data_IF_113722013269
#
_entry.id   IF_113722013269
#
_cell.length_a   1.000
_cell.length_b   1.000
_cell.length_c   1.000
_cell.angle_alpha   90.00
_cell.angle_beta   90.00
_cell.angle_gamma   90.00
#
_symmetry.space_group_name_H-M   'P 1'
#
loop_
_entity.id
_entity.type
_entity.pdbx_description
1 polymer ?
#
# COMPACT_ATOMS: atom_id res chain seq x y z
N UNK A 1 -24.97 -1.47 -52.28
CA UNK A 1 -25.54 -0.91 -51.09
C UNK A 1 -24.99 -1.35 -50.15
N UNK A 2 -23.52 -0.85 -49.66
CA UNK A 2 -23.03 -2.00 -48.52
C UNK A 2 -22.77 -0.78 -46.91
N UNK A 3 -23.24 -1.81 -46.47
CA UNK A 3 -23.19 -1.13 -44.61
C UNK A 3 -22.33 -0.49 -43.92
N UNK A 4 -21.71 0.43 -43.81
CA UNK A 4 -20.30 0.88 -43.15
C UNK A 4 -20.40 0.14 -41.95
N UNK A 5 -19.38 -1.24 -41.45
CA UNK A 5 -19.06 -1.76 -40.64
C UNK A 5 -18.09 -0.93 -39.43
N UNK A 6 -19.21 -0.55 -38.15
CA UNK A 6 -18.75 0.47 -37.52
C UNK A 6 -17.39 -0.67 -36.67
N UNK A 7 -16.41 -0.10 -36.64
CA UNK A 7 -15.65 -0.80 -35.83
C UNK A 7 -15.46 -1.25 -34.53
N UNK A 8 -15.60 -2.23 -33.97
CA UNK A 8 -15.76 -2.32 -32.11
C UNK A 8 -14.23 -2.07 -31.72
N UNK A 9 -13.35 -1.38 -32.51
CA UNK A 9 -12.13 -1.25 -31.69
C UNK A 9 -11.92 -0.14 -31.17
N UNK A 10 -12.98 1.09 -31.38
CA UNK A 10 -12.95 2.69 -31.19
C UNK A 10 -13.18 2.64 -29.90
N UNK A 11 -14.14 1.58 -29.05
CA UNK A 11 -14.52 1.64 -27.69
C UNK A 11 -14.15 1.51 -27.11
N UNK A 12 -13.49 0.14 -27.16
CA UNK A 12 -12.31 -0.39 -25.97
C UNK A 12 -10.75 0.92 -26.21
N UNK A 13 -10.56 1.25 -27.35
CA UNK A 13 -9.01 2.26 -27.12
C UNK A 13 -9.59 3.20 -26.61
N UNK A 14 -10.87 3.93 -26.51
CA UNK A 14 -11.29 5.05 -25.62
C UNK A 14 -11.22 5.08 -23.91
N UNK A 15 -11.82 3.36 -23.49
CA UNK A 15 -11.90 2.78 -22.20
C UNK A 15 -10.27 2.44 -21.81
N UNK A 16 -9.28 2.52 -22.76
CA UNK A 16 -8.10 2.29 -22.14
C UNK A 16 -7.14 3.80 -21.70
N UNK A 17 -7.90 4.77 -22.53
CA UNK A 17 -7.14 5.90 -22.64
C UNK A 17 -7.81 6.36 -21.50
N UNK A 18 -8.91 6.08 -20.94
CA UNK A 18 -9.72 6.96 -19.57
C UNK A 18 -8.99 6.08 -18.64
N UNK A 19 -8.74 4.90 -18.72
CA UNK A 19 -7.97 3.91 -17.44
C UNK A 19 -6.34 4.63 -17.22
N UNK A 20 -5.22 4.77 -18.47
CA UNK A 20 -4.65 5.31 -18.34
C UNK A 20 -4.49 6.88 -17.76
N UNK A 21 -5.27 7.70 -18.27
CA UNK A 21 -5.87 9.15 -17.64
C UNK A 21 -6.07 8.79 -15.70
N UNK A 22 -6.83 8.18 -15.38
CA UNK A 22 -7.01 7.97 -14.02
C UNK A 22 -5.68 6.90 -13.24
N UNK A 23 -4.86 6.68 -13.91
CA UNK A 23 -3.75 6.04 -13.53
C UNK A 23 -2.87 6.89 -13.30
N UNK A 24 -2.85 7.93 -14.11
CA UNK A 24 -1.41 8.97 -14.21
C UNK A 24 -1.94 9.84 -12.67
N UNK A 25 -3.19 10.06 -12.98
CA UNK A 25 -3.58 10.83 -11.79
C UNK A 25 -3.28 10.26 -10.39
N UNK A 26 -3.72 9.35 -10.34
CA UNK A 26 -3.28 8.42 -8.86
C UNK A 26 -1.73 8.17 -8.56
N UNK A 27 -1.33 7.87 -9.62
CA UNK A 27 0.22 7.64 -9.74
C UNK A 27 0.84 9.10 -8.93
N UNK A 28 0.75 10.33 -9.50
CA UNK A 28 1.08 11.64 -8.84
C UNK A 28 0.61 11.75 -7.41
N UNK A 29 -0.71 11.15 -7.07
CA UNK A 29 -1.14 11.12 -5.46
C UNK A 29 -0.11 10.38 -4.96
N UNK A 30 -0.41 8.98 -5.34
CA UNK A 30 0.68 8.03 -4.54
C UNK A 30 2.67 8.62 -4.51
N UNK A 31 3.06 9.25 -5.40
CA UNK A 31 4.68 10.06 -5.59
C UNK A 31 5.04 10.86 -4.35
N UNK A 32 3.52 11.87 -4.42
CA UNK A 32 2.84 12.80 -3.12
C UNK A 32 3.21 12.25 -1.85
N UNK A 33 2.56 11.16 -1.85
CA UNK A 33 2.66 9.93 -0.36
C UNK A 33 3.62 9.51 -0.17
N UNK A 34 4.11 9.06 -1.29
CA UNK A 34 5.87 8.17 -1.00
C UNK A 34 6.57 9.44 -0.57
N UNK A 35 6.96 10.71 -1.41
CA UNK A 35 7.69 11.28 -0.48
C UNK A 35 7.69 12.18 0.50
N UNK A 36 6.13 12.41 1.05
CA UNK A 36 6.21 12.76 2.41
C UNK A 36 6.86 11.84 3.49
N UNK A 37 5.86 10.53 2.99
CA UNK A 37 6.62 9.07 3.50
C UNK A 37 7.96 9.20 3.62
N UNK A 38 8.77 9.33 2.76
CA UNK A 38 10.54 9.10 2.94
C UNK A 38 11.27 10.31 3.63
N UNK A 39 10.42 11.72 3.63
CA UNK A 39 10.93 12.53 4.34
C UNK A 39 10.55 12.58 6.08
N UNK A 40 9.37 11.93 6.37
CA UNK A 40 8.97 11.11 7.81
C UNK A 40 10.20 10.13 8.36
N UNK A 41 10.14 9.45 7.45
CA UNK A 41 11.19 8.11 7.51
C UNK A 41 12.82 8.53 7.82
N UNK A 42 13.36 9.34 7.27
CA UNK A 42 14.68 10.13 7.02
C UNK A 42 14.49 10.95 8.30
N UNK A 43 13.65 11.74 8.74
CA UNK A 43 13.55 12.89 9.69
C UNK A 43 13.99 11.58 11.03
N UNK A 44 12.98 10.55 11.03
CA UNK A 44 12.80 9.45 12.08
C UNK A 44 14.51 8.66 12.23
N UNK A 45 15.12 8.13 11.08
CA UNK A 45 16.38 7.97 11.34
C UNK A 45 17.72 8.87 11.63
N UNK A 46 17.70 10.10 11.18
CA UNK A 46 18.34 10.37 11.58
C UNK A 46 18.56 11.13 13.27
N UNK A 47 17.21 11.38 13.47
CA UNK A 47 16.67 11.59 14.91
C UNK A 47 17.82 10.48 15.67
N UNK A 48 16.86 9.16 15.43
CA UNK A 48 17.03 7.83 15.83
C UNK A 48 18.78 7.44 16.31
N UNK A 49 19.08 7.47 15.15
CA UNK A 49 20.94 7.58 15.00
C UNK A 49 21.28 9.01 15.81
N UNK A 50 21.24 9.88 15.64
CA UNK A 50 21.53 11.00 16.99
C UNK A 50 21.08 10.37 18.53
N UNK A 51 19.79 9.90 18.55
CA UNK A 51 19.65 9.51 20.23
C UNK A 51 20.45 7.90 20.71
N UNK A 52 20.40 7.18 19.44
CA UNK A 52 21.63 5.97 19.70
C UNK A 52 22.88 6.23 20.38
N UNK A 53 23.78 7.22 19.08
CA UNK A 53 24.88 8.03 19.32
C UNK A 53 25.02 8.62 20.95
N UNK A 54 24.28 9.34 20.93
CA UNK A 54 24.02 10.27 22.36
C UNK A 54 23.88 9.00 23.29
N UNK A 55 23.02 8.08 23.40
CA UNK A 55 22.74 7.13 24.32
C UNK A 55 24.04 6.18 24.51
N UNK A 56 24.86 5.60 23.52
CA UNK A 56 26.39 5.05 23.55
C UNK A 56 26.95 5.76 24.53
N UNK A 57 27.33 6.89 24.37
CA UNK A 57 27.68 7.74 24.85
C UNK A 57 28.46 7.97 26.27
N UNK A 58 26.13 8.07 26.57
CA UNK A 58 26.06 8.01 28.26
C UNK A 58 26.59 6.73 28.38
N UNK A 59 26.13 5.79 27.83
CA UNK A 59 26.19 4.22 28.47
C UNK A 59 27.66 4.01 28.91
N UNK A 60 28.72 4.39 28.35
CA UNK A 60 29.82 4.52 28.26
C UNK A 60 30.31 5.29 29.43
N UNK A 61 29.91 6.51 29.79
CA UNK A 61 30.40 6.97 31.06
C UNK A 61 29.71 6.24 32.44
N UNK A 62 28.16 6.06 32.51
CA UNK A 62 27.78 5.25 33.27
C UNK A 62 28.13 3.94 33.65
N UNK A 63 28.67 2.92 32.81
CA UNK A 63 29.56 1.79 32.97
C UNK A 63 30.63 2.34 33.55
N UNK A 64 31.55 2.94 33.07
CA UNK A 64 32.88 3.56 33.45
C UNK A 64 32.36 4.13 35.53
N UNK A 65 31.70 4.76 35.77
CA UNK A 65 31.08 5.45 36.60
C UNK A 65 30.64 4.22 38.08
N UNK A 66 29.89 3.17 37.18
CA UNK A 66 29.63 2.01 38.22
C UNK A 66 30.85 1.26 38.11
N UNK A 67 31.51 0.89 37.41
CA UNK A 67 32.48 -0.14 37.61
C UNK A 67 33.64 0.46 39.04
N UNK A 68 34.22 2.35 38.57
CA UNK A 68 34.57 2.42 39.84
C UNK A 68 33.43 2.71 41.36
N UNK A 69 32.74 2.97 41.14
CA UNK A 69 31.41 2.75 42.55
C UNK A 69 31.45 1.08 42.80
N UNK A 70 31.72 -0.13 42.13
CA UNK A 70 32.01 -0.89 42.49
C UNK A 70 33.05 -1.65 43.05
N UNK A 71 34.55 -0.82 42.49
CA UNK A 71 35.87 -0.97 43.01
C UNK A 71 35.45 -0.30 44.25
N UNK A 72 35.48 0.94 44.32
CA UNK A 72 35.50 1.34 46.03
C UNK A 72 34.13 0.38 47.20
N UNK A 73 33.15 -0.26 46.92
CA UNK A 73 32.21 -0.81 47.48
C UNK A 73 32.65 -2.13 47.72
N UNK A 74 33.49 -3.02 47.15
CA UNK A 74 33.59 -4.32 47.37
C UNK A 74 34.85 -4.67 47.77
N UNK A 75 35.87 -3.93 47.99
CA UNK A 75 37.33 -3.51 48.03
C UNK A 75 38.08 -4.67 46.40
N UNK A 76 37.43 -4.83 45.35
CA UNK A 76 37.84 -5.61 44.11
C UNK A 76 38.75 -4.80 43.01
N UNK A 77 39.94 -5.51 42.85
CA UNK A 77 40.95 -4.46 42.15
C UNK A 77 39.79 -3.59 40.89
N UNK A 78 40.77 -2.33 40.07
CA UNK A 78 39.99 -1.48 39.58
C UNK A 78 39.76 -2.21 38.31
N UNK A 79 40.41 -3.19 37.88
CA UNK A 79 40.40 -3.83 36.94
C UNK A 79 39.40 -5.04 36.88
N UNK A 80 39.20 -6.02 37.71
CA UNK A 80 38.15 -6.74 37.65
C UNK A 80 36.21 -5.93 38.11
N UNK A 81 36.53 -4.59 38.93
CA UNK A 81 35.12 -3.82 38.70
C UNK A 81 34.81 -3.58 37.39
N UNK A 82 36.01 -3.19 36.50
CA UNK A 82 35.29 -2.48 35.21
C UNK A 82 35.15 -4.09 34.07
N UNK A 83 35.53 -5.20 34.34
CA UNK A 83 35.27 -6.49 33.65
C UNK A 83 33.64 -6.74 34.08
N UNK A 84 33.48 -6.75 35.74
CA UNK A 84 31.65 -7.00 35.51
C UNK A 84 31.24 -5.91 35.01
N UNK A 85 31.16 -4.94 35.42
CA UNK A 85 30.11 -3.98 35.13
C UNK A 85 29.71 -3.93 33.62
N UNK A 86 31.56 -4.09 32.79
CA UNK A 86 31.16 -3.70 31.13
C UNK A 86 30.42 -5.29 30.82
N UNK A 87 30.61 -6.45 31.49
CA UNK A 87 30.11 -7.72 31.46
C UNK A 87 28.27 -7.97 31.31
N UNK A 88 28.02 -7.03 32.58
CA UNK A 88 27.00 -6.67 32.79
C UNK A 88 26.14 -5.83 31.15
N UNK A 89 26.84 -4.89 31.19
CA UNK A 89 26.21 -3.51 30.16
C UNK A 89 26.05 -4.37 28.83
N UNK A 90 27.69 -4.81 28.62
CA UNK A 90 26.96 -5.55 27.42
C UNK A 90 26.30 -6.99 27.21
N UNK A 91 26.02 -7.59 28.31
CA UNK A 91 24.66 -8.50 27.87
C UNK A 91 23.37 -7.90 27.81
N UNK A 92 23.09 -6.90 28.54
CA UNK A 92 21.68 -5.77 28.64
C UNK A 92 21.94 -5.34 26.86
N UNK A 93 22.89 -4.76 26.62
CA UNK A 93 22.79 -4.02 25.27
C UNK A 93 22.81 -5.25 24.29
N UNK A 94 23.47 -6.49 24.03
CA UNK A 94 23.15 -7.84 23.38
C UNK A 94 21.83 -8.40 23.43
N UNK A 95 20.93 -8.07 24.91
CA UNK A 95 19.62 -8.63 24.24
C UNK A 95 18.87 -7.45 23.91
N UNK A 96 19.23 -6.04 24.32
CA UNK A 96 18.00 -5.30 23.54
C UNK A 96 18.28 -5.28 22.28
N UNK A 97 19.87 -5.20 21.35
CA UNK A 97 20.13 -5.59 20.54
C UNK A 97 19.50 -6.66 19.46
N UNK A 98 19.42 -7.99 20.28
CA UNK A 98 18.66 -8.99 19.82
C UNK A 98 17.18 -8.69 19.22
N UNK A 99 16.86 -8.46 20.29
CA UNK A 99 14.81 -8.07 20.66
C UNK A 99 14.72 -7.43 19.07
N UNK A 100 15.49 -6.34 19.46
CA UNK A 100 15.76 -5.13 18.00
C UNK A 100 16.06 -6.00 16.91
N UNK A 101 16.84 -6.74 16.23
CA UNK A 101 16.75 -7.50 15.42
C UNK A 101 15.37 -8.19 14.83
N UNK A 102 15.28 -9.30 16.01
CA UNK A 102 13.79 -10.28 15.62
C UNK A 102 12.55 -9.06 15.18
N UNK A 103 12.47 -8.05 15.90
CA UNK A 103 11.30 -7.17 15.55
C UNK A 103 11.92 -6.99 13.97
N UNK A 104 12.39 -6.74 13.53
CA UNK A 104 12.89 -5.70 12.69
C UNK A 104 13.19 -7.06 11.43
N UNK A 105 13.34 -8.26 11.68
CA UNK A 105 13.19 -9.07 10.84
C UNK A 105 11.63 -9.47 10.55
N UNK A 106 10.61 -9.61 12.01
CA UNK A 106 9.53 -9.89 11.64
C UNK A 106 8.80 -8.62 10.91
N UNK A 107 9.24 -7.43 10.62
CA UNK A 107 8.98 -6.24 9.91
C UNK A 107 9.18 -6.50 8.51
N UNK A 108 10.02 -7.06 8.51
CA UNK A 108 10.96 -7.10 7.03
C UNK A 108 10.31 -8.74 6.50
N UNK A 109 9.70 -9.70 7.09
CA UNK A 109 9.34 -10.71 6.55
C UNK A 109 7.14 -10.57 6.31
N UNK A 110 7.21 -8.95 7.18
CA UNK A 110 5.45 -9.09 6.49
C UNK A 110 5.61 -8.13 5.42
N UNK A 111 6.98 -7.29 5.05
CA UNK A 111 7.03 -6.13 3.84
C UNK A 111 6.90 -7.53 2.63
N UNK A 112 7.75 -8.48 3.07
CA UNK A 112 7.81 -9.78 1.93
C UNK A 112 6.98 -9.82 1.28
N UNK A 113 6.27 -10.59 2.27
CA UNK A 113 4.95 -10.94 1.94
C UNK A 113 3.89 -10.04 0.64
N UNK A 114 3.37 -8.85 1.61
CA UNK A 114 3.09 -7.80 0.74
C UNK A 114 3.98 -7.42 -0.42
N UNK A 115 4.99 -7.82 -0.60
CA UNK A 115 5.76 -7.56 -2.39
C UNK A 115 5.45 -8.51 -3.15
N UNK A 116 4.76 -9.79 -2.73
CA UNK A 116 4.86 -11.03 -3.41
C UNK A 116 3.16 -10.76 -3.85
N UNK A 117 2.15 -10.04 -3.46
CA UNK A 117 1.18 -9.93 -3.46
C UNK A 117 0.87 -8.93 -4.58
N UNK A 118 1.62 -7.59 -4.33
CA UNK A 118 1.36 -6.57 -4.95
C UNK A 118 2.55 -7.05 -6.27
N UNK A 119 3.12 -7.79 -6.74
CA UNK A 119 3.36 -8.26 -8.15
C UNK A 119 2.67 -9.27 -8.60
N UNK A 120 2.13 -10.19 -7.97
CA UNK A 120 1.26 -10.84 -8.82
C UNK A 120 -0.10 -10.01 -9.15
N UNK A 121 -0.34 -8.63 -8.27
CA UNK A 121 -1.50 -7.92 -8.68
C UNK A 121 -1.32 -7.13 -9.22
N UNK A 122 0.19 -6.60 -9.92
CA UNK A 122 0.31 -6.34 -11.34
C UNK A 122 0.39 -7.06 -12.57
N UNK A 123 0.83 -8.55 -12.02
CA UNK A 123 0.74 -9.49 -13.21
C UNK A 123 -0.49 -9.51 -13.89
N UNK A 124 -1.68 -9.45 -12.63
CA UNK A 124 -3.12 -9.08 -13.12
C UNK A 124 -3.44 -8.32 -13.58
N UNK A 125 -3.02 -7.24 -13.64
CA UNK A 125 -3.28 -5.69 -13.75
C UNK A 125 -2.65 -5.99 -15.26
N UNK A 126 -1.68 -6.07 -16.06
CA UNK A 126 -0.43 -6.60 -16.85
C UNK A 126 -1.35 -7.16 -17.99
N UNK A 127 -1.51 -8.24 -17.39
CA UNK A 127 -2.35 -9.43 -18.11
C UNK A 127 -4.07 -8.67 -19.03
N UNK A 128 -4.95 -7.74 -17.68
CA UNK A 128 -6.17 -7.23 -17.80
C UNK A 128 -5.89 -6.36 -19.12
N UNK A 129 -5.11 -5.57 -19.02
CA UNK A 129 -4.61 -4.33 -19.61
C UNK A 129 -4.18 -4.57 -21.54
N UNK A 130 -3.23 -5.89 -21.45
CA UNK A 130 -2.94 -6.34 -22.83
C UNK A 130 -4.12 -7.13 -23.62
N UNK A 131 -4.86 -8.12 -22.67
CA UNK A 131 -5.86 -8.78 -23.20
C UNK A 131 -7.29 -8.84 -23.14
N UNK A 132 -7.80 -7.44 -22.87
CA UNK A 132 -9.07 -7.76 -22.32
C UNK A 132 -10.40 -8.84 -22.48
N UNK A 133 -9.73 -9.02 -23.71
CA UNK A 133 -11.22 -9.77 -24.65
C UNK A 133 -11.04 -11.67 -23.95
N UNK A 134 -10.30 -11.46 -23.50
CA UNK A 134 -10.03 -13.21 -22.41
C UNK A 134 -10.03 -12.66 -21.28
N UNK A 135 -10.31 -11.99 -20.52
CA UNK A 135 -11.27 -11.99 -19.19
C UNK A 135 -12.08 -13.17 -18.94
N UNK A 136 -12.03 -14.00 -17.93
CA UNK A 136 -13.17 -14.99 -17.73
C UNK A 136 -14.36 -14.29 -16.95
N UNK A 137 -13.69 -12.84 -16.73
CA UNK A 137 -15.22 -12.27 -15.99
C UNK A 137 -16.18 -11.85 -17.17
N UNK A 138 -15.39 -11.30 -18.06
CA UNK A 138 -16.34 -10.72 -18.90
C UNK A 138 -16.95 -11.88 -19.89
N UNK A 139 -16.52 -13.24 -20.05
CA UNK A 139 -17.10 -14.18 -20.73
C UNK A 139 -18.46 -14.16 -20.15
N UNK A 140 -18.65 -14.47 -18.29
CA UNK A 140 -19.65 -14.79 -17.73
C UNK A 140 -20.93 -13.94 -18.48
N UNK A 141 -20.57 -12.56 -18.50
CA UNK A 141 -20.98 -11.30 -18.42
C UNK A 141 -22.14 -11.41 -20.26
N UNK A 142 -21.00 -12.36 -21.13
CA UNK A 142 -21.80 -12.84 -22.35
C UNK A 142 -22.81 -13.35 -22.68
N UNK A 143 -22.77 -14.52 -22.06
CA UNK A 143 -23.33 -15.71 -21.74
C UNK A 143 -24.73 -15.32 -20.80
N UNK A 144 -25.00 -14.32 -20.25
CA UNK A 144 -26.17 -13.56 -19.63
C UNK A 144 -27.01 -13.25 -20.65
N UNK A 145 -27.05 -12.38 -21.79
CA UNK A 145 -27.87 -11.88 -22.38
C UNK A 145 -27.59 -12.69 -23.80
N UNK A 146 -28.60 -13.06 -24.36
CA UNK A 146 -28.69 -14.00 -25.44
C UNK A 146 -28.59 -12.86 -26.43
N UNK A 147 -27.88 -12.89 -26.97
CA UNK A 147 -27.86 -12.16 -28.42
C UNK A 147 -29.41 -12.28 -28.71
N UNK A 148 -30.22 -10.75 -28.65
CA UNK A 148 -31.91 -11.13 -29.32
C UNK A 148 -31.31 -10.56 -30.79
N UNK A 149 -31.44 -12.10 -31.44
CA UNK A 149 -31.67 -12.34 -32.78
C UNK A 149 -32.80 -11.04 -32.86
N UNK A 150 -32.74 -10.27 -33.88
CA UNK A 150 -33.75 -9.50 -34.18
C UNK A 150 -35.33 -9.73 -34.20
N UNK A 151 -35.65 -9.92 -33.55
CA UNK A 151 -37.41 -9.63 -33.22
C UNK A 151 -37.82 -9.20 -33.97
N UNK A 152 -38.15 -9.47 -35.17
CA UNK A 152 -38.99 -9.29 -36.57
C UNK A 152 -40.15 -8.60 -35.61
N UNK A 153 -40.20 -6.96 -35.21
CA UNK A 153 -41.17 -6.81 -34.71
C UNK A 153 -42.55 -6.65 -35.55
N UNK A 154 -43.38 -6.82 -35.55
CA UNK A 154 -44.85 -7.14 -35.80
C UNK A 154 -45.41 -5.36 -35.99
N UNK A 155 -45.18 -4.84 -36.56
CA UNK A 155 -45.54 -3.10 -36.64
C UNK A 155 -47.35 -3.07 -35.96
N UNK A 156 -46.99 -3.06 -34.61
CA UNK A 156 -47.92 -2.24 -33.43
C UNK A 156 -48.04 -1.19 -33.20
N UNK A 157 -48.98 -0.10 -34.38
CA UNK A 157 -49.95 0.41 -34.33
C UNK A 157 -50.21 0.98 -32.64
N UNK A 158 -49.39 1.71 -31.73
CA UNK A 158 -49.49 2.08 -30.99
C UNK A 158 -50.29 3.67 -31.33
N UNK A 159 -51.35 3.63 -31.28
CA UNK A 159 -52.32 4.79 -31.42
C UNK A 159 -52.16 5.34 -30.06
N UNK A 160 -52.27 6.69 -30.43
CA UNK A 160 -51.91 8.20 -29.96
C UNK A 160 -53.19 7.95 -28.68
N UNK A 161 -53.24 7.70 -27.69
CA UNK A 161 -54.02 8.09 -26.43
C UNK A 161 -53.30 8.15 -25.00
N UNK A 162 -53.53 9.35 -24.27
CA UNK A 162 -53.48 9.85 -23.39
C UNK A 162 -52.14 9.67 -22.33
N UNK A 163 -51.49 11.18 -22.86
CA UNK A 163 -50.82 11.53 -21.73
C UNK A 163 -51.90 12.15 -20.54
N UNK A 164 -51.48 11.49 -19.25
CA UNK A 164 -51.74 12.94 -18.19
C UNK A 164 -50.69 13.07 -16.97
N UNK A 165 -51.04 14.25 -17.60
CA UNK A 165 -49.43 15.49 -17.06
C UNK A 165 -49.61 15.20 -15.14
N UNK A 166 -48.56 14.71 -14.59
CA UNK A 166 -48.60 14.80 -13.63
C UNK A 166 -47.27 15.46 -12.76
N UNK A 167 -47.61 16.90 -12.62
CA UNK A 167 -46.73 17.89 -12.11
C UNK A 167 -46.96 17.31 -10.50
N UNK A 168 -46.15 17.24 -9.43
CA UNK A 168 -45.88 18.35 -8.55
C UNK A 168 -45.13 18.44 -7.75
N UNK A 169 -43.93 19.70 -7.84
CA UNK A 169 -42.92 19.74 -7.17
C UNK A 169 -43.32 19.63 -5.31
N UNK A 170 -42.49 19.53 -4.28
CA UNK A 170 -42.17 20.13 -3.59
C UNK A 170 -40.83 20.19 -2.97
N UNK A 171 -40.15 20.93 -2.64
CA UNK A 171 -38.91 20.99 -1.80
C UNK A 171 -39.23 20.86 -0.19
N UNK A 172 -37.93 19.87 0.45
CA UNK A 172 -38.14 20.13 1.89
C UNK A 172 -36.78 21.32 2.27
N UNK A 173 -36.94 21.45 3.76
CA UNK A 173 -35.80 22.47 3.63
C UNK A 173 -34.72 22.17 5.25
N UNK A 174 -33.47 22.51 5.16
CA UNK A 174 -32.44 23.08 5.92
C UNK A 174 -32.02 22.14 6.66
#
# INVERSE_FOLDING_TARGET
MSNPTSNPRSSFQRLSQDVIDLFELQWELLSVDAQEAKRKLVRAAICGGIAATLAGSALTVVMIGTAFLLAEMTQLSNGGALLIAGGVFFSIVALLGWIAAVALQSAAAAMSESKSEFSENLRWLKATLVNPDTSPRNQIRRESFPDDEPAEYPDSSWDSAASPARQRNSPIPR
#
